data_IF_744811121435
#
_entry.id   IF_744811121435
#
_cell.length_a   1.000
_cell.length_b   1.000
_cell.length_c   1.000
_cell.angle_alpha   90.00
_cell.angle_beta   90.00
_cell.angle_gamma   90.00
#
_symmetry.space_group_name_H-M   'P 1'
#
loop_
_entity.id
_entity.type
_entity.pdbx_description
1 polymer ?
#
# COMPACT_ATOMS: atom_id res chain seq x y z
N UNK A 1 -13.30 36.93 5.52
CA UNK A 1 -12.33 37.40 4.69
C UNK A 1 -13.57 37.95 3.50
N UNK A 2 -13.60 39.53 3.47
CA UNK A 2 -14.81 40.44 2.95
C UNK A 2 -13.72 40.99 1.58
N UNK A 3 -14.67 40.76 0.60
CA UNK A 3 -14.53 41.67 -0.86
C UNK A 3 -15.26 42.31 -1.33
N UNK A 4 -15.05 43.76 -1.87
CA UNK A 4 -16.06 44.75 -2.23
C UNK A 4 -15.60 45.18 -3.90
N UNK A 5 -16.97 45.03 -4.50
CA UNK A 5 -16.72 45.38 -5.45
C UNK A 5 -17.87 46.54 -5.89
N UNK A 6 -17.81 46.70 -7.25
CA UNK A 6 -18.74 47.58 -7.99
C UNK A 6 -20.45 47.51 -7.31
N UNK A 7 -20.60 46.18 -7.34
CA UNK A 7 -21.69 45.74 -7.11
C UNK A 7 -22.24 45.35 -5.74
N UNK A 8 -21.39 45.51 -4.41
CA UNK A 8 -21.72 45.81 -3.39
C UNK A 8 -20.17 44.60 -2.54
N UNK A 9 -20.74 44.60 -1.19
CA UNK A 9 -19.78 43.95 -0.20
C UNK A 9 -20.33 42.43 0.23
N UNK A 10 -19.66 41.20 -0.09
CA UNK A 10 -19.34 40.09 0.41
C UNK A 10 -18.36 39.64 1.44
N UNK A 11 -19.16 38.98 2.41
CA UNK A 11 -18.18 38.41 3.33
C UNK A 11 -18.68 37.13 3.40
N UNK A 12 -17.73 36.28 2.97
CA UNK A 12 -16.99 35.07 3.66
C UNK A 12 -16.42 34.49 5.08
N UNK A 13 -17.10 33.68 5.53
CA UNK A 13 -16.37 32.74 6.78
C UNK A 13 -16.09 31.45 6.36
N UNK A 14 -14.79 30.99 7.22
CA UNK A 14 -14.00 29.60 6.89
C UNK A 14 -15.59 28.84 7.59
N UNK A 15 -15.97 28.02 7.24
CA UNK A 15 -16.40 27.07 8.20
C UNK A 15 -15.96 25.41 8.29
N UNK A 16 -15.61 25.50 9.54
CA UNK A 16 -14.92 24.31 9.84
C UNK A 16 -15.55 22.75 9.23
N UNK A 17 -14.66 22.27 8.70
CA UNK A 17 -14.94 21.30 7.98
C UNK A 17 -14.76 19.72 8.44
N UNK A 18 -15.31 18.98 9.37
CA UNK A 18 -14.96 17.79 10.19
C UNK A 18 -14.55 16.60 9.19
N UNK A 19 -14.31 16.83 7.87
CA UNK A 19 -13.40 16.39 6.66
C UNK A 19 -12.05 16.86 6.61
N UNK A 20 -12.09 17.83 7.06
CA UNK A 20 -10.48 18.76 6.72
C UNK A 20 -9.51 18.31 7.34
N UNK A 21 -8.74 17.41 6.41
CA UNK A 21 -7.68 16.83 7.06
C UNK A 21 -6.58 17.53 7.08
N UNK A 22 -5.74 18.28 8.33
CA UNK A 22 -4.51 18.97 8.28
C UNK A 22 -3.32 18.30 7.70
N UNK A 23 -2.74 19.36 6.21
CA UNK A 23 -1.77 19.04 5.53
C UNK A 23 -0.52 18.06 6.78
N UNK A 24 0.12 17.39 6.46
CA UNK A 24 0.59 16.43 6.97
C UNK A 24 -0.04 15.61 7.54
N UNK A 25 -1.27 15.32 8.37
CA UNK A 25 -1.53 14.06 8.21
C UNK A 25 -1.99 13.16 7.50
N UNK A 26 -1.53 11.61 7.74
CA UNK A 26 -2.00 10.66 7.03
C UNK A 26 -3.45 10.07 7.72
N UNK A 27 -4.27 10.09 6.06
CA UNK A 27 -5.37 9.39 6.30
C UNK A 27 -5.18 8.06 5.51
N UNK A 28 -5.94 7.05 6.29
CA UNK A 28 -5.59 5.84 6.21
C UNK A 28 -6.52 5.98 4.84
N UNK A 29 -6.54 4.72 4.01
CA UNK A 29 -7.16 5.06 2.34
C UNK A 29 -8.11 3.46 2.52
N UNK A 30 -8.53 3.07 1.47
CA UNK A 30 -8.70 1.83 0.57
C UNK A 30 -8.19 0.80 0.39
N UNK A 31 -6.46 1.55 -0.11
CA UNK A 31 -5.71 0.97 -0.90
C UNK A 31 -5.01 0.32 0.88
N UNK A 32 -5.05 1.13 1.80
CA UNK A 32 -3.94 0.28 2.57
C UNK A 32 -4.79 -0.82 3.36
N UNK A 33 -5.82 -0.58 3.22
CA UNK A 33 -7.14 -2.10 3.95
C UNK A 33 -6.78 -2.79 3.04
N UNK A 34 -7.32 -2.27 1.99
CA UNK A 34 -6.92 -4.05 0.48
C UNK A 34 -5.33 -4.37 0.95
N UNK A 35 -4.26 -3.52 1.19
CA UNK A 35 -2.97 -3.96 1.66
C UNK A 35 -3.21 -4.86 2.94
N UNK A 36 -3.60 -4.57 3.99
CA UNK A 36 -3.84 -4.93 4.96
C UNK A 36 -4.57 -6.31 5.02
N UNK A 37 -5.21 -6.71 4.37
CA UNK A 37 -5.45 -8.17 3.93
C UNK A 37 -4.95 -9.10 2.71
N UNK A 38 -3.93 -8.43 1.85
CA UNK A 38 -3.38 -9.46 1.11
C UNK A 38 -2.19 -10.40 2.17
N UNK A 39 -2.61 -11.61 1.61
CA UNK A 39 -1.50 -12.60 1.70
C UNK A 39 -0.35 -12.39 1.69
N UNK A 40 0.12 -11.74 0.42
CA UNK A 40 1.61 -11.50 0.33
C UNK A 40 1.83 -10.25 -0.53
N UNK A 41 2.66 -9.24 0.27
CA UNK A 41 2.77 -8.23 -0.47
C UNK A 41 3.97 -8.14 -1.65
N UNK A 42 4.08 -7.65 -2.47
CA UNK A 42 5.91 -7.40 -3.66
C UNK A 42 6.02 -5.98 -3.14
N UNK A 43 7.35 -6.28 -2.04
CA UNK A 43 7.98 -4.77 -1.86
C UNK A 43 9.24 -4.34 -2.70
N UNK A 44 10.00 -5.30 -3.62
CA UNK A 44 10.97 -5.00 -4.25
C UNK A 44 10.70 -5.83 -5.99
N UNK A 45 10.65 -5.43 -6.86
CA UNK A 45 11.11 -6.00 -8.09
C UNK A 45 12.89 -5.63 -8.68
N UNK A 46 13.37 -6.61 -8.76
CA UNK A 46 14.88 -6.50 -9.53
C UNK A 46 14.72 -7.78 -10.32
N UNK A 47 16.26 -8.57 -10.23
CA UNK A 47 16.33 -9.70 -10.81
C UNK A 47 15.56 -10.75 -10.05
N UNK A 48 15.11 -10.58 -9.06
CA UNK A 48 14.11 -11.10 -8.17
C UNK A 48 12.47 -10.57 -7.82
N UNK A 49 11.79 -11.16 -7.25
CA UNK A 49 10.69 -10.69 -7.01
C UNK A 49 10.48 -10.68 -5.44
N UNK A 50 11.08 -9.43 -4.57
CA UNK A 50 11.13 -9.67 -3.23
C UNK A 50 9.66 -9.17 -2.78
N UNK A 51 9.27 -10.47 -1.56
CA UNK A 51 7.63 -10.49 -1.27
C UNK A 51 7.72 -10.75 0.33
N UNK A 52 6.95 -10.22 1.27
CA UNK A 52 6.80 -10.56 2.36
C UNK A 52 5.36 -11.17 2.41
N UNK A 53 5.34 -12.36 2.92
CA UNK A 53 4.29 -13.18 3.46
C UNK A 53 3.49 -12.75 4.32
N UNK A 54 2.46 -12.08 4.07
CA UNK A 54 1.58 -12.14 5.66
C UNK A 54 0.99 -13.14 6.15
N UNK A 55 0.26 -13.91 5.35
CA UNK A 55 0.15 -15.00 5.81
C UNK A 55 0.23 -16.18 5.81
N UNK A 56 0.66 -16.15 7.61
CA UNK A 56 1.63 -17.51 8.09
C UNK A 56 1.40 -18.71 7.84
N UNK A 57 0.11 -19.09 7.55
CA UNK A 57 -0.03 -20.45 6.88
C UNK A 57 0.69 -21.00 5.86
N UNK A 58 1.02 -19.90 4.72
CA UNK A 58 1.97 -20.01 3.75
C UNK A 58 3.14 -20.49 3.78
N UNK A 59 3.67 -21.69 3.30
CA UNK A 59 5.25 -21.88 3.74
C UNK A 59 5.45 -22.13 2.41
N UNK A 60 6.60 -21.53 2.20
CA UNK A 60 7.41 -21.02 0.66
C UNK A 60 8.55 -21.68 0.49
N UNK A 61 8.99 -22.97 -0.03
CA UNK A 61 10.12 -23.91 -0.36
C UNK A 61 10.07 -24.04 -1.67
N UNK A 62 11.59 -24.65 -2.20
CA UNK A 62 12.56 -25.35 -3.35
C UNK A 62 12.72 -24.15 -4.32
N UNK A 63 12.77 -24.54 -5.92
CA UNK A 63 13.50 -23.81 -6.64
C UNK A 63 13.18 -22.90 -7.18
N UNK A 64 13.86 -21.52 -6.91
CA UNK A 64 13.41 -20.27 -7.03
C UNK A 64 12.69 -19.86 -6.49
N UNK A 65 13.00 -20.15 -4.97
CA UNK A 65 12.63 -19.21 -3.85
C UNK A 65 13.80 -19.60 -2.46
N UNK A 66 14.07 -18.32 -2.53
CA UNK A 66 15.20 -17.56 -1.32
C UNK A 66 14.52 -17.04 -0.08
N UNK A 67 14.88 -17.41 1.23
CA UNK A 67 14.47 -16.97 2.22
C UNK A 67 15.28 -15.74 2.28
N UNK A 68 15.06 -14.51 3.05
CA UNK A 68 15.62 -13.54 3.59
C UNK A 68 16.55 -14.26 4.48
N UNK A 69 18.27 -13.62 4.51
CA UNK A 69 18.52 -14.04 5.96
C UNK A 69 18.83 -12.70 7.13
N UNK A 70 18.06 -11.97 6.62
CA UNK A 70 17.82 -11.41 7.79
C UNK A 70 16.48 -10.57 8.10
N UNK A 71 16.01 -10.93 7.84
CA UNK A 71 13.90 -10.84 7.70
C UNK A 71 13.19 -12.06 7.24
N UNK A 72 12.89 -12.68 8.65
CA UNK A 72 11.66 -13.93 8.61
C UNK A 72 11.06 -14.31 7.58
N UNK A 73 9.97 -13.33 7.31
CA UNK A 73 9.26 -13.33 6.42
C UNK A 73 9.27 -13.12 4.80
N UNK A 74 10.53 -12.15 4.47
CA UNK A 74 10.75 -11.91 2.82
C UNK A 74 11.45 -13.36 2.41
N UNK A 75 11.17 -13.23 1.11
CA UNK A 75 11.76 -13.95 -0.28
C UNK A 75 11.73 -13.41 -1.36
N UNK A 76 12.81 -14.05 -1.73
CA UNK A 76 13.18 -13.30 -2.83
C UNK A 76 12.75 -14.97 -3.96
N UNK A 77 11.71 -14.27 -4.89
CA UNK A 77 10.88 -15.79 -5.99
C UNK A 77 11.38 -15.34 -7.51
N UNK A 78 11.52 -16.21 -8.21
CA UNK A 78 11.81 -16.04 -9.64
C UNK A 78 10.48 -15.07 -10.12
N UNK A 79 10.32 -14.79 -11.05
CA UNK A 79 9.11 -14.34 -12.34
C UNK A 79 7.97 -15.65 -12.32
N UNK A 80 8.95 -17.04 -12.47
CA UNK A 80 7.94 -17.98 -12.68
C UNK A 80 7.16 -18.22 -11.74
N UNK A 81 7.85 -18.46 -10.62
CA UNK A 81 7.35 -19.05 -9.49
C UNK A 81 6.25 -17.44 -8.51
N UNK A 82 6.90 -16.22 -8.80
CA UNK A 82 5.96 -15.10 -8.60
C UNK A 82 4.32 -15.06 -9.44
N UNK A 83 4.43 -15.90 -10.46
CA UNK A 83 3.30 -15.92 -11.62
C UNK A 83 2.57 -16.97 -11.09
N UNK A 84 3.18 -18.13 -10.86
CA UNK A 84 2.35 -19.16 -9.91
C UNK A 84 1.41 -18.43 -8.64
N UNK A 85 2.37 -17.72 -7.65
CA UNK A 85 1.53 -17.06 -6.31
C UNK A 85 0.57 -16.00 -6.61
N UNK A 86 0.80 -15.42 -7.94
CA UNK A 86 -0.55 -14.87 -8.20
C UNK A 86 -1.65 -15.62 -8.50
N UNK A 87 -1.90 -16.65 -9.13
CA UNK A 87 -2.62 -17.57 -8.92
C UNK A 87 -3.51 -18.06 -7.94
N UNK A 88 -2.62 -18.21 -7.03
CA UNK A 88 -3.39 -18.66 -5.87
C UNK A 88 -3.82 -18.16 -4.39
N UNK A 89 -3.00 -16.80 -4.41
CA UNK A 89 -3.35 -15.76 -2.92
C UNK A 89 -3.45 -14.64 -3.89
N UNK A 90 -4.17 -13.61 -2.74
CA UNK A 90 -4.23 -12.55 -2.84
C UNK A 90 -2.87 -11.90 -2.92
N UNK A 91 -1.94 -11.43 -3.59
CA UNK A 91 -0.94 -11.06 -3.96
C UNK A 91 -0.93 -9.43 -4.35
N UNK A 92 -0.61 -8.58 -3.53
CA UNK A 92 -0.42 -7.27 -3.89
C UNK A 92 1.14 -6.63 -4.16
N UNK A 93 1.10 -5.28 -4.54
CA UNK A 93 2.32 -4.48 -4.34
C UNK A 93 2.55 -3.49 -3.47
N UNK A 94 3.33 -3.14 -2.64
CA UNK A 94 4.05 -2.42 -1.64
C UNK A 94 4.26 -0.74 -1.65
N UNK A 95 4.47 -0.78 -3.05
CA UNK A 95 5.28 0.58 -3.74
C UNK A 95 4.03 1.36 -4.58
#
# INVERSE_FOLDING_TARGET
MTTTNEYGTATGYFVPNDNFIKRGEYKRTTLDDEKAKADILVTAIDSHYEIVVKNPSIKLNGRGIKRSTYIGNIFYVTERVYKQLCKEYNVMCDF
#
